data_IF_727271915996
#
_entry.id   IF_727271915996
#
_cell.length_a   1.000
_cell.length_b   1.000
_cell.length_c   1.000
_cell.angle_alpha   90.00
_cell.angle_beta   90.00
_cell.angle_gamma   90.00
#
_symmetry.space_group_name_H-M   'P 1'
#
loop_
_entity.id
_entity.type
_entity.pdbx_description
1 polymer ?
#
# COMPACT_ATOMS: atom_id res chain seq x y z
N UNK A 1 -10.41 -29.35 -34.96
CA UNK A 1 -9.19 -27.95 -34.23
C UNK A 1 -8.48 -28.36 -33.10
N UNK A 2 -8.81 -29.27 -32.54
CA UNK A 2 -8.56 -29.83 -31.03
C UNK A 2 -7.00 -30.48 -31.45
N UNK A 3 -5.96 -30.80 -32.21
CA UNK A 3 -4.96 -30.94 -32.40
C UNK A 3 -3.77 -30.24 -32.97
N UNK A 4 -3.77 -28.73 -32.95
CA UNK A 4 -3.14 -28.08 -33.08
C UNK A 4 -2.66 -27.29 -31.64
N UNK A 5 -3.40 -27.24 -30.49
CA UNK A 5 -2.92 -26.68 -29.25
C UNK A 5 -2.40 -27.37 -28.54
N UNK A 6 -2.52 -29.19 -28.41
CA UNK A 6 -1.51 -29.48 -28.11
C UNK A 6 0.39 -29.11 -28.62
N UNK A 7 0.47 -29.44 -29.50
CA UNK A 7 1.58 -29.07 -30.21
C UNK A 7 2.71 -27.78 -29.67
N UNK A 8 1.66 -26.42 -29.67
CA UNK A 8 2.47 -25.68 -29.26
C UNK A 8 2.63 -25.48 -27.72
N UNK A 9 2.20 -26.10 -27.06
CA UNK A 9 2.47 -26.76 -25.38
C UNK A 9 3.87 -27.34 -25.01
N UNK A 10 4.03 -28.05 -26.86
CA UNK A 10 5.61 -28.71 -26.25
C UNK A 10 6.87 -28.25 -26.52
N UNK A 11 6.70 -27.31 -27.33
CA UNK A 11 8.31 -26.24 -27.60
C UNK A 11 8.48 -25.56 -26.87
N UNK A 12 7.88 -25.14 -25.62
CA UNK A 12 7.90 -23.87 -24.49
C UNK A 12 8.61 -24.48 -23.68
N UNK A 13 8.38 -26.08 -23.34
CA UNK A 13 8.92 -26.63 -22.24
C UNK A 13 10.96 -26.93 -22.38
N UNK A 14 10.94 -27.14 -23.48
CA UNK A 14 12.41 -27.33 -24.03
C UNK A 14 13.30 -26.15 -23.75
N UNK A 15 12.59 -25.25 -24.03
CA UNK A 15 13.46 -24.07 -24.38
C UNK A 15 14.45 -23.09 -22.61
N UNK A 16 13.69 -24.02 -21.84
CA UNK A 16 13.85 -23.31 -20.27
C UNK A 16 14.72 -23.74 -19.78
N UNK A 17 15.99 -24.98 -20.28
CA UNK A 17 16.26 -25.66 -19.32
C UNK A 17 17.91 -25.61 -19.11
N UNK A 18 18.48 -24.44 -20.26
CA UNK A 18 19.81 -24.33 -20.23
C UNK A 18 20.64 -23.44 -20.31
N UNK A 19 19.85 -22.17 -19.06
CA UNK A 19 21.02 -21.13 -18.68
C UNK A 19 20.37 -20.78 -17.07
N UNK A 20 21.20 -21.31 -16.49
CA UNK A 20 21.44 -20.06 -14.82
C UNK A 20 21.81 -21.51 -13.76
N UNK A 21 23.35 -21.90 -14.26
CA UNK A 21 24.03 -22.17 -13.19
C UNK A 21 25.40 -21.69 -12.96
N UNK A 22 25.22 -20.37 -12.35
CA UNK A 22 26.67 -19.58 -12.08
C UNK A 22 26.69 -20.06 -10.85
N UNK A 23 27.47 -20.68 -10.26
CA UNK A 23 27.74 -20.21 -8.60
C UNK A 23 29.24 -19.15 -8.31
N UNK A 24 28.19 -18.16 -8.04
CA UNK A 24 29.60 -16.89 -7.39
C UNK A 24 29.74 -16.60 -5.80
N UNK A 25 31.02 -17.85 -6.03
CA UNK A 25 31.76 -17.38 -4.51
C UNK A 25 32.57 -16.98 -4.46
N UNK A 26 32.17 -15.60 -3.85
CA UNK A 26 33.45 -14.79 -2.78
C UNK A 26 33.16 -14.13 -1.76
N UNK A 27 33.91 -15.10 -0.61
CA UNK A 27 34.32 -15.05 0.35
C UNK A 27 34.98 -13.38 0.80
N UNK A 28 34.75 -13.07 1.82
CA UNK A 28 35.26 -11.39 1.85
C UNK A 28 34.85 -10.87 2.89
N UNK A 29 35.34 -11.24 4.19
CA UNK A 29 36.09 -10.11 5.00
C UNK A 29 35.59 -9.33 6.31
N UNK A 30 35.06 -9.67 7.21
CA UNK A 30 34.60 -8.72 8.81
C UNK A 30 35.92 -8.26 8.70
N UNK A 31 35.45 -6.78 9.18
CA UNK A 31 36.21 -6.08 9.93
C UNK A 31 35.61 -5.16 10.89
N UNK A 32 35.51 -5.43 12.39
CA UNK A 32 34.36 -5.04 13.42
C UNK A 32 35.61 -3.98 13.98
N UNK A 33 35.16 -2.64 13.55
CA UNK A 33 35.63 -1.79 14.20
C UNK A 33 34.86 -1.09 15.69
N UNK A 34 35.74 -1.75 17.39
CA UNK A 34 35.38 -1.38 17.71
C UNK A 34 35.69 0.13 18.73
N UNK A 35 35.11 0.95 18.48
CA UNK A 35 35.08 2.11 19.37
C UNK A 35 34.71 2.36 20.55
N UNK A 36 35.53 1.98 21.78
CA UNK A 36 34.90 1.89 22.94
C UNK A 36 35.41 3.40 23.17
N UNK A 37 34.86 4.46 23.94
CA UNK A 37 34.97 5.72 24.25
C UNK A 37 34.35 5.68 25.67
N UNK A 38 35.41 5.77 26.93
CA UNK A 38 35.57 5.63 28.03
C UNK A 38 34.83 6.83 28.51
N UNK A 39 34.05 6.88 30.17
CA UNK A 39 33.43 7.78 30.91
C UNK A 39 34.09 9.17 31.30
N UNK A 40 33.00 10.15 31.74
CA UNK A 40 33.35 10.68 32.41
C UNK A 40 31.92 10.87 33.33
N UNK A 41 31.86 11.30 34.71
CA UNK A 41 30.92 11.44 35.74
C UNK A 41 31.02 12.92 35.83
N UNK A 42 29.68 13.53 36.53
CA UNK A 42 29.34 14.10 37.15
C UNK A 42 28.06 15.10 36.42
N UNK A 43 27.30 15.64 37.30
CA UNK A 43 26.84 15.78 38.26
C UNK A 43 25.73 15.94 38.73
N UNK A 44 25.13 16.02 39.79
CA UNK A 44 24.04 15.89 40.32
C UNK A 44 22.81 17.60 40.13
N UNK A 45 22.25 17.67 39.75
CA UNK A 45 21.35 18.81 39.96
C UNK A 45 20.02 19.36 39.59
N UNK A 46 19.34 19.29 41.04
CA UNK A 46 18.08 19.11 41.44
C UNK A 46 16.72 19.66 40.43
N UNK A 47 15.85 19.57 41.10
CA UNK A 47 14.62 19.69 39.85
C UNK A 47 14.10 20.86 40.09
N UNK A 48 13.70 21.47 38.65
CA UNK A 48 13.50 22.50 38.61
C UNK A 48 11.87 21.93 37.89
N UNK A 49 11.05 22.52 38.49
CA UNK A 49 9.41 22.56 38.41
C UNK A 49 9.44 23.40 37.40
N UNK A 50 9.40 22.91 36.27
CA UNK A 50 8.85 23.94 35.01
C UNK A 50 7.25 23.17 34.68
N UNK A 51 6.83 24.14 34.83
CA UNK A 51 4.89 24.25 34.37
C UNK A 51 4.79 23.18 32.98
N UNK A 52 4.12 22.84 32.76
CA UNK A 52 3.36 22.30 31.92
C UNK A 52 2.82 22.78 31.09
N UNK A 53 2.92 23.66 29.80
CA UNK A 53 2.25 24.02 29.46
C UNK A 53 1.77 23.36 28.71
N UNK A 54 0.61 22.91 28.89
CA UNK A 54 -0.25 22.35 28.47
C UNK A 54 -0.41 22.76 26.76
N UNK A 55 0.25 22.86 25.58
CA UNK A 55 -0.16 23.19 24.45
C UNK A 55 -1.41 22.67 24.17
N UNK A 56 -2.33 22.94 23.75
CA UNK A 56 -3.51 22.96 23.56
C UNK A 56 -3.74 22.64 22.13
N UNK A 57 -3.25 21.42 21.44
CA UNK A 57 -3.25 20.76 20.40
C UNK A 57 -4.87 21.35 19.98
N UNK A 58 -4.86 22.42 19.37
CA UNK A 58 -5.73 22.63 18.54
C UNK A 58 -6.27 21.43 17.81
N UNK A 59 -6.98 20.61 17.92
CA UNK A 59 -7.25 19.32 17.53
C UNK A 59 -8.26 20.16 15.61
N UNK A 60 -7.06 20.66 14.88
CA UNK A 60 -8.11 20.71 13.91
C UNK A 60 -8.53 19.30 12.50
N UNK A 61 -9.64 19.54 12.77
CA UNK A 61 -10.55 18.21 12.78
C UNK A 61 -9.71 17.91 11.17
N UNK A 62 -9.12 16.96 11.20
CA UNK A 62 -8.56 16.53 9.84
C UNK A 62 -9.73 16.01 8.86
N UNK A 63 -9.36 17.14 7.88
CA UNK A 63 -10.60 16.28 6.52
C UNK A 63 -10.36 14.78 6.29
N UNK A 64 -11.63 14.16 6.12
CA UNK A 64 -12.01 13.14 5.46
C UNK A 64 -10.63 12.33 4.67
N UNK A 65 -10.61 13.32 3.34
CA UNK A 65 -9.88 13.36 2.14
C UNK A 65 -8.27 13.31 2.80
N UNK A 66 -8.21 14.08 3.74
CA UNK A 66 -6.22 14.08 3.71
C UNK A 66 -6.28 12.99 4.63
N UNK A 67 -7.04 12.21 5.44
CA UNK A 67 -6.70 10.72 6.06
C UNK A 67 -7.18 10.16 5.29
N UNK A 68 -7.60 10.06 4.34
CA UNK A 68 -7.45 9.33 3.11
C UNK A 68 -6.34 9.07 2.20
N UNK A 69 -6.01 10.29 2.13
CA UNK A 69 -4.63 10.83 1.43
C UNK A 69 -3.64 9.94 1.87
N UNK A 70 -3.44 10.65 2.92
CA UNK A 70 -2.06 9.61 3.82
C UNK A 70 -2.17 8.05 3.89
N UNK A 71 -3.28 7.56 4.58
CA UNK A 71 -3.73 6.04 4.03
C UNK A 71 -3.30 5.21 3.21
N UNK A 72 -3.65 6.08 1.67
CA UNK A 72 -3.26 5.63 0.25
C UNK A 72 -2.33 5.62 0.18
N UNK A 73 -1.34 6.36 0.39
CA UNK A 73 -0.20 6.47 0.48
C UNK A 73 0.97 5.82 0.97
N UNK A 74 0.66 5.62 2.43
CA UNK A 74 0.92 4.93 3.41
C UNK A 74 0.71 3.51 3.71
N UNK A 75 -0.13 3.02 4.75
CA UNK A 75 -0.25 1.90 4.92
C UNK A 75 -1.32 0.90 4.01
N UNK A 76 -2.10 1.59 3.23
CA UNK A 76 -2.91 1.11 2.37
C UNK A 76 -2.14 0.80 1.22
N UNK A 77 -0.86 1.09 0.91
CA UNK A 77 -0.20 1.00 -0.43
C UNK A 77 -0.43 0.93 -1.39
N UNK A 78 -1.81 1.74 -1.72
CA UNK A 78 -2.74 1.54 -2.82
C UNK A 78 -2.36 2.41 -3.93
N UNK A 79 -0.91 3.29 -3.71
CA UNK A 79 -0.16 4.52 -4.82
C UNK A 79 0.29 3.73 -5.77
N UNK A 80 0.78 2.37 -5.35
CA UNK A 80 1.25 1.23 -6.34
C UNK A 80 1.21 1.03 -7.27
N UNK A 81 -0.25 0.57 -7.31
CA UNK A 81 -1.77 0.15 -8.39
C UNK A 81 -2.44 1.33 -8.71
N UNK A 82 -2.78 2.19 -8.02
CA UNK A 82 -3.60 2.94 -8.40
C UNK A 82 -2.98 4.92 -8.85
N UNK A 83 -3.30 5.34 -9.62
CA UNK A 83 -3.11 6.83 -9.68
C UNK A 83 -4.21 7.95 -10.00
N UNK A 84 -4.06 8.51 -9.32
CA UNK A 84 -5.38 10.31 -9.46
C UNK A 84 -5.81 9.89 -11.69
N UNK A 85 -5.15 9.92 -12.21
CA UNK A 85 -5.86 10.08 -13.63
C UNK A 85 -5.61 9.19 -14.62
N UNK A 86 -4.97 8.28 -14.80
CA UNK A 86 -4.24 7.15 -15.40
C UNK A 86 -4.59 6.08 -15.25
N UNK A 87 -4.94 5.15 -15.97
CA UNK A 87 -4.62 3.40 -15.32
C UNK A 87 -3.00 3.14 -15.53
N UNK A 88 -2.64 2.40 -13.92
CA UNK A 88 -1.41 1.97 -13.93
C UNK A 88 -1.69 0.02 -13.87
N UNK A 89 -1.38 -0.18 -12.51
CA UNK A 89 -1.85 -1.91 -12.73
C UNK A 89 -3.57 -1.92 -12.08
N UNK A 90 -4.28 -1.12 -11.69
CA UNK A 90 -5.54 -0.69 -11.11
C UNK A 90 -6.12 0.56 -12.06
N UNK A 91 -7.09 0.61 -12.03
CA UNK A 91 -8.40 1.89 -12.34
C UNK A 91 -7.60 3.19 -12.15
N UNK A 92 -8.15 4.29 -12.47
CA UNK A 92 -7.18 5.67 -12.02
C UNK A 92 -8.46 5.99 -11.15
N UNK A 93 -8.28 6.71 -9.96
CA UNK A 93 -8.92 6.94 -8.93
C UNK A 93 -10.15 7.82 -9.35
N UNK A 94 -10.28 8.92 -10.50
CA UNK A 94 -11.55 9.42 -11.62
C UNK A 94 -11.92 8.35 -12.13
N UNK A 95 -12.04 6.92 -12.59
CA UNK A 95 -13.01 5.87 -13.11
C UNK A 95 -13.53 5.22 -12.11
N UNK A 96 -12.63 5.23 -10.71
CA UNK A 96 -13.31 4.49 -9.67
C UNK A 96 -14.57 5.37 -9.17
N UNK A 97 -14.01 6.72 -8.99
CA UNK A 97 -15.32 7.47 -8.12
C UNK A 97 -16.36 7.19 -9.22
N UNK A 98 -15.81 7.55 -10.54
CA UNK A 98 -17.05 7.90 -11.48
C UNK A 98 -17.99 6.33 -11.17
N UNK A 99 -17.55 5.00 -12.03
CA UNK A 99 -18.36 4.27 -11.52
C UNK A 99 -19.17 3.84 -10.50
N UNK A 100 -18.19 4.10 -9.56
CA UNK A 100 -19.02 4.32 -8.06
C UNK A 100 -20.26 4.96 -7.67
N UNK A 101 -20.13 6.33 -8.15
CA UNK A 101 -21.31 6.82 -8.39
C UNK A 101 -22.31 7.07 -9.18
N UNK A 102 -21.85 6.50 -10.33
CA UNK A 102 -22.89 6.22 -11.93
C UNK A 102 -23.49 5.02 -11.16
N UNK A 103 -22.77 3.78 -10.61
CA UNK A 103 -24.07 2.66 -10.35
C UNK A 103 -24.66 2.80 -9.08
N UNK A 104 -24.13 3.90 -8.28
CA UNK A 104 -24.86 3.75 -6.79
C UNK A 104 -23.60 2.63 -5.65
N UNK A 105 -22.22 2.72 -6.17
CA UNK A 105 -21.91 1.41 -5.19
C UNK A 105 -21.68 1.70 -4.49
N UNK A 106 -21.11 0.51 -2.79
CA UNK A 106 -20.51 0.89 -1.87
C UNK A 106 -19.09 0.15 -1.66
N UNK A 107 -18.44 1.34 -2.17
CA UNK A 107 -16.75 1.71 -2.28
C UNK A 107 -16.61 0.93 -0.47
N UNK A 108 -17.10 1.24 1.04
CA UNK A 108 -16.75 0.63 1.91
C UNK A 108 -16.58 -0.94 1.80
N UNK A 109 -17.62 -1.38 1.78
CA UNK A 109 -18.32 -2.87 1.58
C UNK A 109 -17.43 -3.46 0.83
N UNK A 110 -17.18 -2.88 -0.48
CA UNK A 110 -15.66 -3.69 -1.37
C UNK A 110 -14.62 -3.38 -0.46
N UNK A 111 -14.51 -2.14 0.16
CA UNK A 111 -12.57 -2.57 0.74
C UNK A 111 -13.00 -3.48 1.54
N UNK A 112 -13.92 -3.78 2.42
CA UNK A 112 -13.80 -4.77 3.63
C UNK A 112 -14.00 -6.33 3.04
N UNK A 113 -14.03 -6.53 1.23
CA UNK A 113 -13.68 -7.47 0.35
C UNK A 113 -15.15 -7.87 0.65
N UNK A 114 -16.37 -7.38 0.72
CA UNK A 114 -17.65 -7.96 1.03
C UNK A 114 -18.25 -7.38 -0.10
N UNK A 115 -17.99 -6.46 -1.26
CA UNK A 115 -18.98 -6.38 -2.46
C UNK A 115 -18.62 -5.99 -3.61
N UNK A 116 -19.00 -6.20 -4.83
CA UNK A 116 -19.12 -7.06 -5.69
C UNK A 116 -17.89 -5.76 -6.97
N UNK A 117 -17.09 -6.83 -7.47
CA UNK A 117 -16.18 -6.10 -8.33
C UNK A 117 -16.99 -5.64 -9.26
N UNK A 118 -17.41 -3.55 -9.38
CA UNK A 118 -18.31 -3.23 -10.36
C UNK A 118 -16.87 -2.10 -11.28
N UNK A 119 -15.72 -1.82 -10.68
CA UNK A 119 -14.51 -1.34 -11.67
C UNK A 119 -14.16 -1.98 -12.53
N UNK A 120 -13.48 -2.93 -12.28
CA UNK A 120 -12.43 -3.82 -13.14
C UNK A 120 -12.81 -5.31 -12.60
N UNK A 121 -13.84 -5.76 -13.16
CA UNK A 121 -13.90 -7.52 -12.48
C UNK A 121 -13.13 -8.33 -12.93
N UNK A 122 -12.24 -7.87 -14.14
CA UNK A 122 -10.63 -9.10 -14.94
C UNK A 122 -9.92 -8.65 -14.04
N UNK A 123 -9.59 -7.94 -13.58
CA UNK A 123 -8.42 -7.36 -12.57
C UNK A 123 -8.74 -7.87 -11.07
N UNK A 124 -10.40 -8.31 -10.69
CA UNK A 124 -10.07 -8.29 -9.08
C UNK A 124 -9.45 -9.11 -8.57
N UNK A 125 -8.69 -10.64 -9.39
CA UNK A 125 -8.13 -11.50 -8.78
C UNK A 125 -6.63 -10.41 -7.98
N UNK A 126 -6.20 -9.50 -8.50
CA UNK A 126 -4.92 -8.96 -8.21
C UNK A 126 -5.51 -7.66 -7.08
N UNK A 127 -6.62 -7.50 -7.12
CA UNK A 127 -7.08 -6.43 -5.99
C UNK A 127 -7.56 -7.34 -4.66
N UNK A 128 -7.68 -7.85 -5.09
CA UNK A 128 -8.51 -9.07 -3.78
C UNK A 128 -7.46 -9.38 -2.67
N UNK A 129 -6.12 -9.64 -3.63
CA UNK A 129 -4.88 -9.57 -2.51
C UNK A 129 -4.97 -8.91 -1.97
N UNK A 130 -4.91 -7.37 -1.44
CA UNK A 130 -4.95 -6.27 -1.15
C UNK A 130 -6.27 -6.38 0.32
N UNK A 131 -6.93 -7.14 -0.05
CA UNK A 131 -7.85 -7.22 1.03
C UNK A 131 -7.36 -7.42 2.71
N UNK A 132 -6.21 -8.02 2.06
CA UNK A 132 -5.85 -8.61 4.00
C UNK A 132 -5.31 -7.48 4.31
N UNK A 133 -5.01 -6.24 3.95
CA UNK A 133 -4.85 -5.08 4.35
C UNK A 133 -5.66 -4.29 4.83
N UNK A 134 -6.85 -3.98 3.69
CA UNK A 134 -8.30 -3.41 3.62
C UNK A 134 -8.87 -3.40 5.00
N UNK A 135 -9.02 -4.91 5.26
CA UNK A 135 -9.83 -5.64 6.56
C UNK A 135 -9.19 -5.03 8.03
N UNK A 136 -8.03 -4.27 7.87
CA UNK A 136 -7.13 -3.96 9.23
C UNK A 136 -8.06 -2.64 9.54
N UNK A 137 -8.60 -2.00 8.72
CA UNK A 137 -8.67 -0.71 8.56
C UNK A 137 -9.94 -0.61 9.37
N UNK A 138 -10.05 0.53 10.61
CA UNK A 138 -11.40 0.89 10.75
C UNK A 138 -12.28 1.51 9.90
N UNK A 139 -13.55 1.95 10.26
CA UNK A 139 -14.77 1.90 9.24
C UNK A 139 -14.61 3.74 9.03
N UNK A 140 -14.39 4.26 10.30
CA UNK A 140 -13.46 5.46 9.52
C UNK A 140 -12.69 5.96 9.29
N UNK A 141 -11.53 5.03 8.83
CA UNK A 141 -10.00 4.90 7.91
C UNK A 141 -10.41 4.35 6.32
N UNK A 142 -11.89 3.74 6.48
CA UNK A 142 -12.12 3.10 4.98
C UNK A 142 -13.02 4.43 4.58
N UNK A 143 -13.64 5.06 4.89
CA UNK A 143 -14.63 5.74 4.95
C UNK A 143 -13.38 7.09 4.22
N UNK A 144 -12.42 7.35 5.13
CA UNK A 144 -11.44 8.50 4.44
C UNK A 144 -10.80 7.92 3.19
N UNK A 145 -10.40 6.92 3.20
CA UNK A 145 -10.15 6.21 1.34
C UNK A 145 -11.25 6.63 0.45
N UNK A 146 -12.65 6.21 0.90
CA UNK A 146 -13.83 6.87 -0.19
C UNK A 146 -13.48 7.95 -0.59
N UNK A 147 -13.98 8.93 0.63
CA UNK A 147 -13.61 10.68 0.60
C UNK A 147 -12.25 10.68 -0.33
N UNK A 148 -11.20 10.33 -0.27
CA UNK A 148 -10.39 10.49 -1.19
C UNK A 148 -10.37 10.13 -2.59
N UNK A 149 -10.98 9.05 -2.92
CA UNK A 149 -11.15 8.31 -4.19
C UNK A 149 -12.38 9.74 -4.58
N UNK A 150 -13.16 9.58 -4.24
CA UNK A 150 -14.37 11.00 -4.38
C UNK A 150 -13.60 12.40 -4.86
N UNK A 151 -12.66 12.70 -3.72
CA UNK A 151 -12.34 14.10 -4.25
C UNK A 151 -11.27 14.08 -5.88
N UNK A 152 -11.26 12.90 -6.13
CA UNK A 152 -11.12 12.85 -7.88
C UNK A 152 -12.42 13.29 -8.68
N UNK A 153 -13.41 13.23 -7.81
CA UNK A 153 -14.03 12.86 -9.42
C UNK A 153 -14.09 14.48 -10.28
N UNK A 154 -14.38 14.23 -11.18
CA UNK A 154 -14.47 15.78 -12.44
C UNK A 154 -15.58 15.67 -13.19
#
# INVERSE_FOLDING_TARGET
MKSKIHEYQKINIKNMSKKLIVPMLLAGMLTIVSCKKDGSEESFGKPETTTTETTETTSEVQKPEDLGAEIFAGKGACVACHKPDVKLVGPSLQDIAKIYKDKNGDMVTFLKGEGEPIVDPTQYAVMKANFAITKTFSDEELKALEAYVYSHLK
#
